data_IF_932024517146
#
_entry.id   IF_932024517146
#
_cell.length_a   1.000
_cell.length_b   1.000
_cell.length_c   1.000
_cell.angle_alpha   90.00
_cell.angle_beta   90.00
_cell.angle_gamma   90.00
#
_symmetry.space_group_name_H-M   'P 1'
#
loop_
_entity.id
_entity.type
_entity.pdbx_description
1 polymer ?
#
# COMPACT_ATOMS: atom_id res chain seq x y z
N UNK A 1 -42.07 36.57 -0.35
CA UNK A 1 -42.93 36.78 -1.66
C UNK A 1 -43.17 34.98 -1.96
N UNK A 2 -44.40 34.64 -0.95
CA UNK A 2 -45.53 33.84 -1.12
C UNK A 2 -45.48 32.84 -2.54
N UNK A 3 -45.59 31.71 -1.97
CA UNK A 3 -46.74 30.98 -2.25
C UNK A 3 -47.04 29.40 -3.89
N UNK A 4 -47.47 28.43 -3.02
CA UNK A 4 -48.60 27.99 -2.83
C UNK A 4 -48.51 26.56 -2.94
N UNK A 5 -48.96 25.91 -2.04
CA UNK A 5 -49.24 24.79 -2.04
C UNK A 5 -50.84 24.00 -2.66
N UNK A 6 -50.38 22.93 -3.47
CA UNK A 6 -51.80 22.18 -3.80
C UNK A 6 -52.13 20.85 -3.31
N UNK A 7 -53.01 20.60 -2.79
CA UNK A 7 -53.43 19.29 -2.11
C UNK A 7 -54.68 18.95 -2.85
N UNK A 8 -54.48 17.49 -3.28
CA UNK A 8 -55.45 16.79 -4.13
C UNK A 8 -56.17 15.89 -2.92
N UNK A 9 -57.39 16.12 -3.13
CA UNK A 9 -58.39 15.34 -1.73
C UNK A 9 -58.93 13.95 -3.06
N UNK A 10 -59.35 13.19 -2.42
CA UNK A 10 -59.71 11.94 -3.19
C UNK A 10 -61.49 12.30 -2.93
N UNK A 11 -62.45 11.77 -3.78
CA UNK A 11 -63.41 11.66 -2.69
C UNK A 11 -63.90 10.41 -2.70
N UNK A 12 -64.44 9.67 -1.50
CA UNK A 12 -65.21 8.27 -1.44
C UNK A 12 -66.14 8.47 -1.74
N UNK A 13 -66.78 6.76 -2.52
CA UNK A 13 -67.72 6.81 -3.16
C UNK A 13 -68.38 5.54 -2.17
N UNK A 14 -69.17 5.42 -1.71
CA UNK A 14 -70.66 4.75 -0.59
C UNK A 14 -71.71 4.17 -1.83
N UNK A 15 -71.56 3.43 -2.49
CA UNK A 15 -72.87 2.64 -2.98
C UNK A 15 -73.41 1.67 -1.94
N UNK A 16 -74.63 1.98 -1.65
CA UNK A 16 -75.78 1.02 -0.84
C UNK A 16 -76.32 0.30 -1.37
N UNK A 17 -76.33 -1.14 -1.83
CA UNK A 17 -77.63 -1.91 -2.02
C UNK A 17 -78.54 -2.36 -1.07
N UNK A 18 -79.91 -2.38 -1.49
CA UNK A 18 -81.21 -2.78 -0.17
C UNK A 18 -80.98 -3.80 -0.72
N UNK A 19 -81.73 -4.72 0.55
CA UNK A 19 -82.30 -5.85 0.30
C UNK A 19 -83.93 -5.89 -0.47
N UNK A 20 -83.84 -7.27 -0.91
CA UNK A 20 -85.21 -7.33 -1.45
C UNK A 20 -85.17 -8.99 -1.24
N UNK A 21 -85.81 -9.59 -0.27
CA UNK A 21 -85.92 -10.99 -0.45
C UNK A 21 -87.16 -11.91 -1.60
N UNK A 22 -86.93 -13.34 -1.47
CA UNK A 22 -88.21 -14.09 -2.01
C UNK A 22 -87.53 -15.43 -1.72
N UNK A 23 -88.02 -16.23 -0.46
CA UNK A 23 -88.01 -17.69 -0.66
C UNK A 23 -88.60 -18.60 -1.95
N UNK A 24 -87.24 -19.73 -1.93
CA UNK A 24 -87.78 -20.77 -3.01
C UNK A 24 -86.46 -22.12 -2.63
N UNK A 25 -87.32 -22.85 -2.47
CA UNK A 25 -86.68 -24.35 -2.13
C UNK A 25 -85.90 -24.78 -3.11
N UNK A 26 -84.28 -26.11 -2.60
CA UNK A 26 -83.57 -26.95 -3.18
C UNK A 26 -82.75 -26.89 -3.81
N UNK A 27 -82.52 -27.86 -4.02
CA UNK A 27 -81.11 -28.40 -4.30
C UNK A 27 -79.44 -27.02 -4.44
N UNK A 28 -78.63 -27.94 -3.18
CA UNK A 28 -77.03 -27.17 -3.48
C UNK A 28 -76.49 -27.51 -4.58
N UNK A 29 -76.04 -26.10 -4.85
CA UNK A 29 -75.13 -26.13 -6.10
C UNK A 29 -73.40 -26.42 -5.40
N UNK A 30 -72.90 -27.22 -5.28
CA UNK A 30 -71.53 -27.35 -5.26
C UNK A 30 -71.12 -26.33 -5.75
N UNK A 31 -70.46 -25.48 -4.41
CA UNK A 31 -69.78 -24.10 -4.16
C UNK A 31 -68.68 -24.44 -4.84
N UNK A 32 -68.26 -23.96 -5.79
CA UNK A 32 -67.23 -24.22 -7.08
C UNK A 32 -65.37 -23.00 -6.02
N UNK A 33 -66.46 -22.21 -5.32
CA UNK A 33 -65.19 -21.06 -4.45
C UNK A 33 -64.38 -22.19 -3.46
N UNK A 34 -65.32 -23.21 -3.10
CA UNK A 34 -64.67 -23.86 -2.65
C UNK A 34 -63.19 -24.82 -2.70
N UNK A 35 -63.51 -25.26 -4.09
CA UNK A 35 -62.48 -26.03 -5.15
C UNK A 35 -61.55 -24.59 -5.64
N UNK A 36 -61.41 -23.64 -5.40
CA UNK A 36 -60.70 -22.61 -5.69
C UNK A 36 -59.64 -22.54 -4.45
N UNK A 37 -59.92 -22.46 -3.33
CA UNK A 37 -59.37 -22.46 -1.81
C UNK A 37 -58.34 -23.15 -1.69
N UNK A 38 -58.89 -24.57 -1.76
CA UNK A 38 -57.94 -25.63 -1.85
C UNK A 38 -57.06 -25.89 -3.18
N UNK A 39 -57.10 -25.48 -3.72
CA UNK A 39 -56.02 -25.21 -5.12
C UNK A 39 -55.14 -24.77 -4.62
N UNK A 40 -54.96 -23.37 -3.97
CA UNK A 40 -54.12 -22.61 -3.66
C UNK A 40 -52.90 -22.94 -2.09
N UNK A 41 -53.72 -23.73 -1.35
CA UNK A 41 -52.97 -24.25 -0.49
C UNK A 41 -51.98 -25.38 -0.49
N UNK A 42 -52.44 -26.09 -1.84
CA UNK A 42 -51.07 -27.23 -2.09
C UNK A 42 -50.02 -26.85 -3.16
N UNK A 43 -49.99 -25.41 -3.35
CA UNK A 43 -48.68 -24.96 -3.74
C UNK A 43 -47.44 -24.68 -3.09
N UNK A 44 -46.04 -25.32 -3.51
CA UNK A 44 -44.92 -25.00 -2.92
C UNK A 44 -44.57 -23.40 -3.06
N UNK A 45 -44.31 -22.62 -2.19
CA UNK A 45 -44.16 -21.02 -1.94
C UNK A 45 -43.00 -20.39 -1.39
N UNK A 46 -42.00 -19.98 -1.58
CA UNK A 46 -40.94 -19.52 -1.44
C UNK A 46 -40.58 -17.98 -1.72
N UNK A 47 -40.34 -17.31 -0.43
CA UNK A 47 -40.13 -15.80 -0.88
C UNK A 47 -38.48 -15.73 -0.61
N UNK A 48 -37.64 -14.48 -0.74
CA UNK A 48 -36.48 -14.19 0.29
C UNK A 48 -36.69 -13.07 0.34
N UNK A 49 -35.98 -11.90 0.99
CA UNK A 49 -35.59 -10.59 1.80
C UNK A 49 -34.68 -10.44 0.37
N UNK A 50 -34.75 -9.14 0.30
CA UNK A 50 -33.32 -8.27 0.06
C UNK A 50 -31.77 -8.41 0.65
N UNK A 51 -30.77 -8.91 -0.07
CA UNK A 51 -29.85 -9.26 0.40
C UNK A 51 -29.22 -8.54 0.86
N UNK A 52 -27.98 -9.03 2.74
CA UNK A 52 -28.44 -7.54 3.55
C UNK A 52 -26.84 -7.80 3.78
N UNK A 53 -26.28 -7.19 5.02
CA UNK A 53 -24.78 -7.02 5.28
C UNK A 53 -23.78 -7.24 3.93
N UNK A 54 -24.06 -6.49 3.12
CA UNK A 54 -22.85 -6.57 1.65
C UNK A 54 -22.18 -6.03 2.08
N UNK A 55 -20.77 -6.76 1.54
CA UNK A 55 -19.30 -6.25 2.00
C UNK A 55 -18.82 -6.07 0.63
N UNK A 56 -17.43 -5.92 0.50
CA UNK A 56 -16.97 -6.45 -1.12
C UNK A 56 -16.97 -7.98 -1.01
N UNK A 57 -17.02 -8.52 -0.15
CA UNK A 57 -16.88 -10.05 -0.49
C UNK A 57 -17.70 -11.35 0.48
N UNK A 58 -19.08 -10.60 0.62
CA UNK A 58 -19.70 -11.03 1.38
C UNK A 58 -20.99 -10.51 1.53
N UNK A 59 -22.08 -11.09 1.85
CA UNK A 59 -23.93 -10.49 1.45
C UNK A 59 -24.70 -12.22 2.60
N UNK A 60 -25.35 -11.34 3.19
CA UNK A 60 -26.45 -12.51 4.16
C UNK A 60 -27.91 -12.91 2.87
N UNK A 61 -27.89 -13.70 2.83
CA UNK A 61 -29.07 -14.13 2.44
C UNK A 61 -30.06 -14.88 2.72
N UNK A 62 -31.82 -14.22 3.33
CA UNK A 62 -32.99 -14.80 4.22
C UNK A 62 -33.92 -15.41 3.00
N UNK A 63 -34.11 -16.48 2.90
CA UNK A 63 -35.22 -16.64 2.28
C UNK A 63 -36.46 -17.65 3.52
N UNK A 64 -37.67 -18.08 3.12
CA UNK A 64 -39.21 -17.95 3.93
C UNK A 64 -39.70 -19.31 3.04
N UNK A 65 -40.12 -19.90 3.45
CA UNK A 65 -41.18 -21.16 2.67
C UNK A 65 -41.94 -20.99 3.39
N UNK A 66 -42.99 -19.91 2.34
CA UNK A 66 -44.14 -19.10 3.09
C UNK A 66 -45.51 -20.74 2.78
N UNK A 67 -45.34 -21.70 1.79
CA UNK A 67 -46.18 -22.99 2.09
C UNK A 67 -44.94 -24.10 1.99
N UNK A 68 -44.93 -25.19 2.33
CA UNK A 68 -44.82 -26.31 1.92
C UNK A 68 -45.43 -27.15 0.92
N UNK A 69 -46.62 -26.70 -0.16
CA UNK A 69 -47.24 -27.63 -1.07
C UNK A 69 -48.40 -28.83 -0.38
N UNK A 70 -48.00 -28.88 0.87
CA UNK A 70 -48.68 -30.68 1.70
C UNK A 70 -47.82 -31.75 1.03
N UNK A 71 -46.53 -31.30 0.87
CA UNK A 71 -45.61 -32.64 0.39
C UNK A 71 -44.16 -32.56 1.31
N UNK A 72 -43.55 -33.29 1.90
CA UNK A 72 -42.11 -33.48 2.12
C UNK A 72 -41.38 -32.80 1.80
N UNK A 73 -40.65 -31.71 2.70
CA UNK A 73 -39.90 -30.81 2.62
C UNK A 73 -38.13 -31.40 2.41
N UNK A 74 -37.97 -31.13 1.25
CA UNK A 74 -36.31 -31.69 1.01
C UNK A 74 -35.25 -31.18 1.46
N UNK A 75 -35.25 -29.49 0.55
CA UNK A 75 -34.76 -28.73 0.64
C UNK A 75 -34.62 -27.58 0.56
N UNK A 76 -34.21 -26.65 1.01
CA UNK A 76 -34.00 -24.63 0.62
C UNK A 76 -32.99 -24.80 0.17
N UNK A 77 -32.57 -23.23 -0.25
CA UNK A 77 -31.13 -22.39 -0.72
C UNK A 77 -31.25 -21.41 -1.33
N UNK A 78 -30.43 -20.86 -2.32
CA UNK A 78 -30.42 -19.79 -3.12
C UNK A 78 -28.82 -20.36 -3.92
N UNK A 79 -29.58 -19.74 -5.17
CA UNK A 79 -28.70 -19.89 -6.20
C UNK A 79 -28.51 -18.28 -6.43
N UNK A 80 -27.25 -17.96 -7.25
CA UNK A 80 -26.64 -16.32 -7.04
C UNK A 80 -25.23 -16.74 -8.21
N UNK A 81 -25.67 -15.46 -9.08
CA UNK A 81 -25.19 -15.50 -10.41
C UNK A 81 -24.43 -14.02 -10.58
N UNK A 82 -22.89 -13.24 -11.02
CA UNK A 82 -22.69 -12.27 -11.68
C UNK A 82 -22.73 -12.14 -13.15
N UNK A 83 -23.43 -13.16 -13.77
CA UNK A 83 -23.31 -13.27 -15.24
C UNK A 83 -24.28 -14.16 -15.57
N UNK A 84 -25.06 -14.67 -14.80
CA UNK A 84 -26.30 -15.52 -15.28
C UNK A 84 -27.89 -14.44 -14.37
N UNK A 85 -28.39 -13.53 -15.35
CA UNK A 85 -29.86 -12.51 -14.61
C UNK A 85 -31.21 -13.45 -13.71
N UNK A 86 -30.93 -14.84 -14.20
CA UNK A 86 -32.10 -15.85 -14.51
C UNK A 86 -31.82 -16.82 -13.57
N UNK A 87 -30.81 -17.28 -12.11
CA UNK A 87 -30.37 -18.37 -11.74
C UNK A 87 -31.32 -19.40 -11.50
N UNK A 88 -31.44 -20.56 -12.15
CA UNK A 88 -32.06 -21.46 -11.50
C UNK A 88 -31.20 -23.35 -11.61
N UNK A 89 -32.18 -23.92 -11.07
CA UNK A 89 -31.35 -25.07 -10.89
C UNK A 89 -31.47 -25.74 -12.35
N UNK A 90 -32.47 -25.68 -13.58
CA UNK A 90 -31.89 -25.96 -14.58
C UNK A 90 -30.68 -25.30 -15.69
N UNK A 91 -30.95 -24.31 -15.39
CA UNK A 91 -29.67 -23.41 -16.19
C UNK A 91 -28.29 -23.09 -15.23
N UNK A 92 -27.60 -24.15 -14.69
CA UNK A 92 -26.41 -23.78 -13.59
C UNK A 92 -25.30 -22.96 -14.47
N UNK A 93 -25.53 -23.44 -15.20
CA UNK A 93 -24.17 -22.24 -15.95
C UNK A 93 -24.12 -20.59 -15.38
N UNK A 94 -22.82 -20.88 -14.85
CA UNK A 94 -22.46 -19.08 -13.89
C UNK A 94 -23.00 -19.28 -12.84
N UNK A 95 -23.64 -20.01 -12.31
CA UNK A 95 -24.50 -19.92 -10.80
C UNK A 95 -24.04 -21.02 -9.89
N UNK A 96 -23.98 -20.42 -8.95
CA UNK A 96 -23.36 -20.67 -7.54
C UNK A 96 -24.88 -21.05 -6.81
N UNK A 97 -24.76 -22.15 -6.51
CA UNK A 97 -25.56 -23.24 -5.33
C UNK A 97 -25.20 -22.81 -3.84
N UNK A 98 -26.15 -22.73 -3.05
CA UNK A 98 -26.06 -22.48 -2.01
C UNK A 98 -27.13 -23.54 -0.81
N UNK A 99 -27.31 -24.29 -0.87
CA UNK A 99 -28.16 -25.14 -0.12
C UNK A 99 -28.31 -24.78 2.09
N UNK A 100 -29.26 -25.45 1.97
CA UNK A 100 -29.74 -24.98 3.63
C UNK A 100 -30.71 -26.20 3.63
N UNK A 101 -30.81 -27.16 4.32
CA UNK A 101 -31.51 -28.03 4.51
C UNK A 101 -32.23 -28.27 5.71
N UNK A 102 -32.38 -27.28 6.97
CA UNK A 102 -32.87 -27.34 7.82
C UNK A 102 -33.34 -25.99 7.76
N UNK A 103 -35.06 -25.76 7.73
CA UNK A 103 -35.57 -24.26 8.43
C UNK A 103 -35.58 -24.11 10.08
N UNK A 104 -36.01 -23.00 10.69
CA UNK A 104 -36.32 -22.42 11.88
C UNK A 104 -37.18 -21.26 11.63
N UNK A 105 -38.37 -21.72 11.61
CA UNK A 105 -39.72 -21.11 11.97
C UNK A 105 -40.14 -20.69 10.40
N UNK A 106 -39.92 -21.55 9.70
CA UNK A 106 -40.18 -21.64 7.85
C UNK A 106 -38.94 -20.40 7.07
N UNK A 107 -38.07 -20.48 7.97
CA UNK A 107 -36.90 -19.48 7.42
C UNK A 107 -35.66 -20.15 7.33
N UNK A 108 -34.86 -19.73 6.24
CA UNK A 108 -33.51 -19.86 5.93
C UNK A 108 -32.35 -18.88 5.72
N UNK A 109 -31.19 -18.91 6.17
CA UNK A 109 -30.71 -18.10 6.41
C UNK A 109 -28.93 -18.49 6.12
N UNK A 110 -28.43 -17.82 5.43
CA UNK A 110 -26.44 -18.15 4.89
C UNK A 110 -25.96 -16.57 4.94
N UNK A 111 -24.60 -16.87 5.26
CA UNK A 111 -23.65 -15.82 5.09
C UNK A 111 -22.84 -16.30 3.96
N UNK A 112 -22.78 -15.67 2.71
CA UNK A 112 -22.17 -16.01 1.45
C UNK A 112 -20.66 -15.01 1.38
N UNK A 113 -19.46 -15.86 0.77
CA UNK A 113 -18.51 -15.65 1.43
C UNK A 113 -17.91 -15.63 -0.63
N UNK A 114 -16.59 -14.81 -0.93
CA UNK A 114 -15.86 -15.08 -1.78
C UNK A 114 -16.70 -14.48 -3.20
N UNK A 115 -17.27 -13.54 -2.77
CA UNK A 115 -17.56 -12.78 -3.99
C UNK A 115 -16.88 -11.51 -4.07
N UNK A 116 -16.91 -11.35 -5.85
CA UNK A 116 -16.19 -10.03 -6.18
C UNK A 116 -16.67 -8.88 -5.78
N UNK A 117 -15.42 -7.84 -5.61
CA UNK A 117 -15.96 -6.32 -5.28
C UNK A 117 -16.65 -5.98 -6.41
N UNK A 118 -16.96 -4.79 -6.25
CA UNK A 118 -17.73 -4.11 -7.36
C UNK A 118 -18.30 -4.69 -8.49
N UNK A 119 -19.07 -5.85 -7.84
CA UNK A 119 -19.82 -6.78 -8.95
C UNK A 119 -21.36 -7.20 -8.45
N UNK A 120 -22.39 -6.39 -9.87
CA UNK A 120 -23.67 -6.92 -9.37
C UNK A 120 -24.11 -8.31 -9.36
N UNK A 121 -24.68 -8.68 -9.01
CA UNK A 121 -25.36 -9.91 -8.40
C UNK A 121 -26.63 -10.51 -8.69
N UNK A 122 -27.59 -11.37 -9.52
CA UNK A 122 -28.42 -11.84 -9.29
C UNK A 122 -28.31 -12.95 -8.11
N UNK A 123 -29.74 -12.58 -7.20
CA UNK A 123 -30.21 -14.08 -6.70
C UNK A 123 -31.38 -14.18 -6.36
N UNK A 124 -31.79 -15.65 -6.27
CA UNK A 124 -33.61 -15.56 -5.93
C UNK A 124 -33.10 -17.18 -4.86
N UNK A 125 -33.92 -17.43 -3.89
CA UNK A 125 -34.06 -17.94 -3.34
C UNK A 125 -34.81 -19.41 -4.01
N UNK A 126 -34.75 -20.71 -3.60
CA UNK A 126 -35.07 -21.95 -4.08
C UNK A 126 -35.82 -22.93 -2.81
N UNK A 127 -36.89 -24.02 -3.11
CA UNK A 127 -37.13 -24.86 -2.07
C UNK A 127 -38.20 -26.03 -3.12
N UNK A 128 -37.25 -27.01 -2.66
CA UNK A 128 -38.02 -28.17 -3.11
C UNK A 128 -39.17 -28.99 -2.09
N UNK A 129 -39.63 -29.62 -2.76
CA UNK A 129 -40.85 -30.78 -1.78
C UNK A 129 -39.98 -31.65 -2.38
N UNK A 130 -41.06 -33.02 -2.32
CA UNK A 130 -41.36 -34.42 -2.55
C UNK A 130 -41.39 -34.36 -4.25
N UNK A 131 -43.05 -33.00 -4.54
CA UNK A 131 -43.58 -32.99 -5.74
C UNK A 131 -43.07 -31.96 -6.70
N UNK A 132 -42.47 -31.01 -6.24
CA UNK A 132 -42.01 -29.87 -6.84
C UNK A 132 -40.68 -28.94 -6.52
N UNK A 133 -40.44 -27.84 -7.25
CA UNK A 133 -39.50 -27.16 -7.13
C UNK A 133 -40.08 -25.25 -7.38
N UNK A 134 -40.19 -24.74 -6.00
CA UNK A 134 -40.44 -23.10 -6.63
C UNK A 134 -39.11 -22.18 -6.07
N UNK A 135 -39.25 -20.94 -6.68
CA UNK A 135 -38.53 -19.79 -6.65
C UNK A 135 -39.23 -18.77 -6.14
N UNK A 136 -38.24 -17.94 -5.55
CA UNK A 136 -39.23 -16.75 -5.37
C UNK A 136 -38.33 -15.80 -6.67
N UNK A 137 -38.96 -14.30 -6.61
CA UNK A 137 -38.34 -13.16 -7.81
C UNK A 137 -36.85 -13.26 -7.54
N UNK A 138 -36.45 -13.06 -8.35
CA UNK A 138 -35.24 -12.48 -8.66
C UNK A 138 -35.06 -11.33 -7.87
N UNK A 139 -33.95 -11.32 -7.02
CA UNK A 139 -33.21 -9.51 -6.53
C UNK A 139 -31.83 -9.71 -6.47
N UNK A 140 -31.43 -8.62 -6.78
CA UNK A 140 -30.38 -8.05 -7.10
C UNK A 140 -29.52 -6.98 -5.93
N UNK A 141 -28.13 -7.53 -6.58
CA UNK A 141 -27.20 -6.70 -5.07
C UNK A 141 -26.13 -5.90 -5.99
N UNK A 142 -25.60 -5.34 -5.69
CA UNK A 142 -23.49 -4.73 -5.93
C UNK A 142 -22.93 -4.66 -4.64
N UNK A 143 -21.93 -5.93 -4.45
CA UNK A 143 -20.85 -5.32 -3.41
C UNK A 143 -20.05 -4.59 -3.43
N UNK A 144 -19.64 -3.91 -2.60
CA UNK A 144 -18.71 -2.73 -2.71
C UNK A 144 -17.63 -2.57 -2.72
N UNK A 145 -16.91 -1.90 -2.79
CA UNK A 145 -15.06 -1.87 -3.02
C UNK A 145 -14.74 -1.91 -1.24
N UNK A 146 -13.98 -2.28 -0.80
CA UNK A 146 -13.37 -2.25 0.66
C UNK A 146 -12.29 -1.12 0.42
N UNK A 147 -12.51 0.14 1.27
CA UNK A 147 -11.84 0.92 1.02
C UNK A 147 -10.18 0.45 2.00
N UNK A 148 -9.31 1.15 1.74
CA UNK A 148 -8.08 0.79 2.47
C UNK A 148 -7.60 1.63 3.50
N UNK A 149 -6.64 0.97 4.42
CA UNK A 149 -6.54 1.88 5.66
C UNK A 149 -4.91 1.89 5.82
N UNK A 150 -4.25 3.34 5.96
CA UNK A 150 -3.08 3.18 6.18
C UNK A 150 -2.72 4.03 7.40
N UNK A 151 -1.37 3.88 7.88
CA UNK A 151 -0.79 4.80 8.98
C UNK A 151 0.17 5.45 8.32
N UNK A 152 0.88 6.32 8.91
CA UNK A 152 1.64 7.25 8.58
C UNK A 152 2.88 6.60 9.80
N UNK A 153 4.07 6.48 9.60
CA UNK A 153 5.40 6.07 10.30
C UNK A 153 6.04 6.95 10.55
N UNK A 154 7.19 6.85 11.08
CA UNK A 154 8.12 8.28 11.38
C UNK A 154 8.81 8.21 10.22
N UNK A 155 9.37 9.33 10.48
CA UNK A 155 10.36 9.35 8.97
C UNK A 155 11.77 8.28 9.18
N UNK A 156 12.36 7.81 8.37
CA UNK A 156 13.11 6.60 8.73
C UNK A 156 14.74 7.60 8.49
N UNK A 157 14.67 8.80 8.03
CA UNK A 157 15.92 9.72 8.23
C UNK A 157 15.24 10.88 7.66
N UNK A 158 16.16 11.76 8.08
CA UNK A 158 15.92 13.61 7.72
C UNK A 158 17.16 14.45 8.03
N UNK A 159 17.14 14.68 6.36
CA UNK A 159 18.44 15.63 6.13
C UNK A 159 18.57 16.56 6.08
N UNK A 160 19.40 17.45 5.29
CA UNK A 160 19.33 19.03 5.20
C UNK A 160 18.29 19.22 4.11
N UNK A 161 18.47 18.26 3.07
CA UNK A 161 17.67 18.71 1.74
C UNK A 161 16.39 17.44 1.10
N UNK A 162 16.82 16.63 2.20
CA UNK A 162 15.97 15.69 1.58
C UNK A 162 15.28 14.46 3.15
N UNK A 163 14.03 13.38 2.93
CA UNK A 163 14.01 12.49 3.94
C UNK A 163 13.21 11.34 3.45
N UNK A 164 13.31 10.59 4.24
CA UNK A 164 12.81 9.20 3.90
C UNK A 164 11.58 9.19 4.47
N UNK A 165 10.06 9.13 4.19
CA UNK A 165 9.23 8.95 4.72
C UNK A 165 8.54 7.77 4.57
N UNK A 166 7.61 7.12 5.69
CA UNK A 166 7.23 6.30 5.19
C UNK A 166 5.95 6.22 5.45
N UNK A 167 4.88 5.27 5.29
CA UNK A 167 3.56 4.55 5.91
C UNK A 167 3.24 2.72 5.72
N UNK A 168 2.41 2.51 6.25
CA UNK A 168 1.85 1.04 6.23
C UNK A 168 0.37 1.01 6.30
N UNK A 169 0.00 0.21 5.69
CA UNK A 169 -1.06 -0.53 5.56
C UNK A 169 -1.67 -1.06 6.77
N UNK A 170 -2.59 -1.07 6.95
CA UNK A 170 -3.48 -1.93 8.08
C UNK A 170 -5.05 -2.71 7.44
N UNK A 171 -4.72 -2.09 6.29
CA UNK A 171 -5.84 -2.80 5.26
C UNK A 171 -5.49 -2.27 3.74
N UNK A 172 -5.10 -3.52 2.98
CA UNK A 172 -5.17 -2.90 1.63
C UNK A 172 -6.06 -2.41 1.48
N UNK A 173 -7.47 -2.95 1.46
CA UNK A 173 -8.70 -2.89 0.81
C UNK A 173 -8.68 -3.69 -0.11
N UNK A 174 -9.80 -3.46 -1.44
CA UNK A 174 -9.60 -3.93 -3.11
C UNK A 174 -9.28 -2.67 -3.69
N UNK A 175 -8.92 -2.91 -5.37
CA UNK A 175 -8.34 -1.85 -6.67
C UNK A 175 -7.33 -0.88 -5.83
N UNK A 176 -6.44 -1.07 -5.01
CA UNK A 176 -5.41 -0.46 -4.62
C UNK A 176 -5.26 0.14 -5.90
N UNK A 177 -5.25 1.85 -6.25
CA UNK A 177 -4.36 2.59 -7.22
C UNK A 177 -3.47 3.15 -7.33
N UNK A 178 -3.11 4.34 -5.71
CA UNK A 178 -2.25 4.40 -5.70
C UNK A 178 -2.04 4.62 -4.17
N UNK A 179 -0.88 4.59 -3.98
CA UNK A 179 -0.56 4.71 -2.29
C UNK A 179 0.94 5.81 -2.23
N UNK A 180 1.30 6.36 -1.41
CA UNK A 180 2.31 7.03 -0.91
C UNK A 180 2.35 7.86 0.34
N UNK A 181 3.33 8.57 0.09
CA UNK A 181 3.17 9.69 1.19
C UNK A 181 3.03 11.49 0.62
N UNK A 182 2.58 12.40 1.35
CA UNK A 182 2.40 13.24 0.94
C UNK A 182 2.65 14.59 2.29
N UNK A 183 3.82 15.29 1.88
CA UNK A 183 4.46 16.38 2.72
C UNK A 183 4.18 17.79 1.78
N UNK A 184 4.09 18.16 3.58
CA UNK A 184 3.83 20.20 3.50
C UNK A 184 4.10 21.01 4.52
N UNK A 185 4.76 22.09 3.98
CA UNK A 185 4.92 22.99 5.63
C UNK A 185 3.63 22.82 6.41
N UNK A 186 2.28 22.80 5.57
CA UNK A 186 0.88 23.16 6.49
C UNK A 186 0.87 22.12 7.45
N UNK A 187 -0.54 22.17 8.34
CA UNK A 187 -0.68 20.18 8.55
C UNK A 187 -1.87 19.96 7.62
N UNK A 188 -1.78 18.44 7.91
CA UNK A 188 -2.90 17.76 7.15
C UNK A 188 -2.95 17.43 6.07
N UNK A 189 -1.64 17.54 5.25
CA UNK A 189 -1.46 17.70 3.85
C UNK A 189 -1.97 16.53 2.95
N UNK A 190 -2.88 16.92 2.03
CA UNK A 190 -3.59 15.83 0.64
C UNK A 190 -2.91 16.03 -0.85
N UNK A 191 -3.19 14.70 -0.78
CA UNK A 191 -2.64 14.49 -2.43
C UNK A 191 -3.14 15.84 -3.32
N UNK A 192 -4.21 16.44 -3.14
CA UNK A 192 -4.53 17.01 -4.15
C UNK A 192 -3.75 18.69 -3.93
N UNK A 193 -2.92 18.64 -2.91
CA UNK A 193 -2.83 19.72 -2.45
C UNK A 193 -1.34 20.61 -3.20
N UNK A 194 -1.89 21.85 -4.41
CA UNK A 194 -0.80 22.17 -5.13
C UNK A 194 -0.31 23.51 -4.77
N UNK A 195 -0.18 24.35 -3.62
CA UNK A 195 0.41 25.30 -3.18
C UNK A 195 1.86 25.51 -3.15
N UNK A 196 2.78 24.82 -4.15
CA UNK A 196 4.07 24.68 -4.40
C UNK A 196 4.81 24.49 -3.12
N UNK A 197 4.30 24.25 -1.90
CA UNK A 197 4.94 23.62 -0.47
C UNK A 197 4.40 22.20 -0.54
N UNK A 198 3.65 21.61 -1.02
CA UNK A 198 3.42 20.25 -1.04
C UNK A 198 3.56 19.84 -2.01
N UNK A 199 4.21 18.38 -2.12
CA UNK A 199 4.98 17.48 -2.57
C UNK A 199 4.07 15.74 -2.55
N UNK A 200 3.78 15.31 -3.11
CA UNK A 200 3.47 13.78 -3.10
C UNK A 200 4.03 12.88 -3.78
N UNK A 201 4.69 11.92 -3.39
CA UNK A 201 5.16 11.05 -4.05
C UNK A 201 4.62 9.61 -3.68
N UNK A 202 4.81 9.08 -4.70
CA UNK A 202 3.90 7.58 -5.16
C UNK A 202 4.96 6.59 -4.62
N UNK A 203 4.86 5.85 -3.98
CA UNK A 203 5.33 4.47 -3.62
C UNK A 203 5.34 3.38 -4.61
N UNK A 204 6.32 3.11 -5.29
CA UNK A 204 6.53 1.88 -6.34
C UNK A 204 5.61 0.47 -5.91
N UNK A 205 4.80 0.52 -6.80
CA UNK A 205 3.69 -0.17 -6.11
C UNK A 205 3.98 -1.94 -6.82
N UNK A 206 5.23 -1.84 -7.48
CA UNK A 206 5.35 -2.95 -8.16
C UNK A 206 6.43 -4.29 -6.67
N UNK A 207 6.79 -3.19 -6.21
CA UNK A 207 7.72 -4.35 -4.85
C UNK A 207 7.57 -4.14 -4.00
N UNK A 208 6.47 -3.55 -3.18
CA UNK A 208 6.13 -2.80 -1.74
C UNK A 208 5.25 -3.95 -1.38
N UNK A 209 4.75 -5.07 -1.99
CA UNK A 209 3.40 -5.79 -1.80
C UNK A 209 4.14 -6.80 -0.82
N UNK A 210 5.76 -6.71 -0.77
CA UNK A 210 5.49 -8.16 0.24
C UNK A 210 6.76 -7.77 1.45
N UNK A 211 6.55 -7.15 2.27
CA UNK A 211 7.46 -6.74 3.00
C UNK A 211 6.34 -5.97 4.46
N UNK A 212 5.54 -6.85 5.41
CA UNK A 212 4.66 -6.34 6.25
C UNK A 212 3.27 -5.33 5.88
N UNK A 213 3.29 -5.17 4.62
CA UNK A 213 2.38 -3.88 4.33
C UNK A 213 3.00 -2.04 4.40
N UNK A 214 4.38 -2.02 4.76
CA UNK A 214 5.56 -1.22 5.05
C UNK A 214 5.71 -0.27 3.24
N UNK A 215 5.74 0.86 2.93
CA UNK A 215 6.37 1.16 2.17
C UNK A 215 6.94 2.74 2.33
N UNK A 216 7.53 3.47 1.29
CA UNK A 216 8.44 4.17 1.94
C UNK A 216 8.69 4.97 0.41
N UNK A 217 8.81 6.39 1.06
CA UNK A 217 8.95 7.60 -0.35
C UNK A 217 10.29 8.40 0.01
N UNK A 218 11.15 8.82 -0.98
CA UNK A 218 12.43 9.55 -0.99
C UNK A 218 11.93 11.04 -1.43
N UNK A 219 11.70 12.35 -0.28
CA UNK A 219 11.69 13.24 -0.65
C UNK A 219 13.16 14.10 -0.88
N UNK A 220 13.23 14.89 -2.16
CA UNK A 220 14.43 15.44 -1.84
C UNK A 220 14.36 17.12 -2.48
N UNK A 221 14.94 18.18 -2.13
CA UNK A 221 14.53 19.56 -2.72
C UNK A 221 14.00 19.77 -1.44
N UNK A 222 14.16 19.83 -0.64
CA UNK A 222 13.26 20.39 0.85
C UNK A 222 14.15 21.35 1.53
N UNK A 223 13.52 22.41 1.85
CA UNK A 223 14.30 23.31 2.71
C UNK A 223 15.07 23.19 3.80
N UNK A 224 16.35 23.56 3.97
CA UNK A 224 16.74 23.32 5.49
C UNK A 224 16.37 23.90 6.56
N UNK A 225 16.14 22.90 7.55
CA UNK A 225 16.20 23.24 9.01
C UNK A 225 14.63 23.84 9.44
N UNK A 226 13.84 22.92 8.78
CA UNK A 226 12.46 23.61 8.38
C UNK A 226 11.61 22.63 8.74
N UNK A 227 10.49 22.90 8.60
CA UNK A 227 9.27 22.04 9.49
C UNK A 227 8.51 21.40 8.57
N UNK A 228 7.92 20.38 8.49
CA UNK A 228 7.38 19.75 7.48
C UNK A 228 6.55 18.96 8.73
N UNK A 229 4.99 18.73 7.87
CA UNK A 229 3.95 17.62 8.27
C UNK A 229 4.06 16.42 6.76
N UNK A 230 3.78 15.34 7.30
CA UNK A 230 3.71 14.41 6.74
C UNK A 230 2.58 13.23 6.72
N UNK A 231 1.59 12.99 5.99
CA UNK A 231 0.69 11.38 6.14
C UNK A 231 0.77 10.93 4.70
N UNK A 232 0.94 9.42 5.06
CA UNK A 232 0.38 8.39 4.40
C UNK A 232 -0.77 9.10 3.53
N UNK A 233 -1.02 8.12 2.33
CA UNK A 233 -2.21 8.27 2.10
C UNK A 233 -2.13 6.98 0.97
N UNK A 234 -3.22 6.35 0.62
CA UNK A 234 -4.19 5.29 -0.25
C UNK A 234 -5.36 5.54 -1.00
N UNK A 235 -5.03 5.13 -2.28
CA UNK A 235 -6.43 5.45 -3.14
C UNK A 235 -6.73 4.71 -4.00
N UNK A 236 -8.39 4.13 -4.06
CA UNK A 236 -8.72 2.73 -4.96
C UNK A 236 -9.81 3.84 -5.55
N UNK A 237 -10.83 3.27 -6.04
CA UNK A 237 -11.89 3.78 -7.05
C UNK A 237 -13.19 4.18 -6.24
N UNK A 238 -12.73 3.93 -4.61
CA UNK A 238 -14.13 4.30 -4.20
C UNK A 238 -13.37 5.80 -3.05
N UNK A 239 -12.16 5.80 -2.41
CA UNK A 239 -11.71 6.78 -1.44
C UNK A 239 -10.70 6.85 -1.63
N UNK A 240 -10.34 7.77 -0.92
CA UNK A 240 -8.98 8.40 -0.90
C UNK A 240 -8.41 8.28 0.35
N UNK A 241 -8.08 7.38 1.79
CA UNK A 241 -7.74 7.51 3.18
C UNK A 241 -5.97 7.91 3.29
N UNK A 242 -6.05 8.54 4.46
CA UNK A 242 -4.90 9.55 4.90
C UNK A 242 -4.47 9.00 6.49
N UNK A 243 -3.08 8.43 6.38
CA UNK A 243 -2.86 8.14 8.25
C UNK A 243 -3.40 9.83 8.61
N UNK A 244 -2.29 9.69 10.14
CA UNK A 244 -2.43 10.58 10.86
C UNK A 244 -1.14 11.68 10.45
N UNK A 245 -1.14 12.76 10.68
CA UNK A 245 -0.70 13.70 10.20
C UNK A 245 0.94 14.03 11.93
N UNK A 246 1.72 13.18 10.74
CA UNK A 246 3.47 13.47 11.69
C UNK A 246 4.17 14.43 11.41
N UNK A 247 4.70 14.86 11.96
CA UNK A 247 5.94 16.14 11.81
C UNK A 247 6.88 15.79 11.71
N UNK A 248 8.03 16.15 11.09
CA UNK A 248 9.64 16.26 11.23
C UNK A 248 10.06 17.52 11.05
N UNK A 249 11.51 17.82 11.27
CA UNK A 249 12.15 19.05 10.70
C UNK A 249 13.20 19.01 10.14
N UNK A 250 13.55 19.09 8.78
CA UNK A 250 14.84 18.70 8.09
C UNK A 250 15.92 19.01 8.88
N UNK A 251 17.07 18.16 8.98
CA UNK A 251 18.70 18.99 9.88
C UNK A 251 19.42 20.26 8.64
N UNK A 252 20.25 20.59 9.62
CA UNK A 252 20.91 21.63 9.19
C UNK A 252 21.97 20.82 8.34
N UNK A 253 22.00 19.54 8.22
CA UNK A 253 23.22 18.53 6.75
C UNK A 253 24.19 18.62 7.49
N UNK A 254 24.87 17.99 7.20
CA UNK A 254 26.48 17.14 7.91
C UNK A 254 27.34 18.38 7.51
N UNK A 255 28.53 18.38 8.07
CA UNK A 255 29.66 19.10 7.84
C UNK A 255 30.62 18.19 7.56
N UNK A 256 31.29 17.96 6.27
CA UNK A 256 32.73 17.82 5.78
C UNK A 256 33.45 18.82 5.49
N UNK A 257 34.63 18.49 6.17
CA UNK A 257 35.68 19.48 5.48
C UNK A 257 37.10 18.93 5.45
N UNK A 258 37.92 19.03 4.38
CA UNK A 258 39.42 18.59 3.86
C UNK A 258 40.11 19.12 4.34
N UNK A 259 40.88 18.93 3.89
CA UNK A 259 42.72 19.65 3.21
C UNK A 259 43.72 18.71 2.91
N UNK A 260 44.74 19.66 2.31
CA UNK A 260 45.74 18.81 2.08
C UNK A 260 46.82 19.11 2.99
N UNK A 261 47.10 17.80 2.89
CA UNK A 261 48.45 17.42 3.47
C UNK A 261 49.98 17.70 2.82
N UNK A 262 50.00 17.44 1.73
CA UNK A 262 50.90 17.77 0.59
C UNK A 262 50.35 17.86 -0.76
N UNK A 263 49.98 19.20 -0.71
CA UNK A 263 49.59 19.82 -2.04
C UNK A 263 50.16 19.61 -3.30
N UNK A 264 51.27 20.49 -3.05
CA UNK A 264 52.52 20.48 -4.00
C UNK A 264 53.09 19.03 -4.54
N UNK A 265 53.05 17.97 -4.22
CA UNK A 265 53.10 16.63 -4.55
C UNK A 265 52.03 16.25 -5.76
N UNK A 266 50.89 16.16 -5.39
CA UNK A 266 49.66 16.16 -6.22
C UNK A 266 49.52 17.02 -7.24
N UNK A 267 50.10 18.14 -7.16
CA UNK A 267 50.07 19.33 -8.20
C UNK A 267 51.18 19.02 -9.23
N UNK A 268 52.33 18.42 -8.57
CA UNK A 268 53.67 17.69 -9.46
C UNK A 268 53.46 16.65 -10.61
N UNK A 269 52.00 16.03 -9.92
CA UNK A 269 52.01 14.46 -10.37
C UNK A 269 50.42 14.86 -11.31
N UNK A 270 50.35 16.23 -11.44
CA UNK A 270 48.73 16.69 -12.27
C UNK A 270 47.60 15.97 -11.85
N UNK A 271 47.33 15.37 -10.59
CA UNK A 271 46.42 14.43 -10.02
C UNK A 271 45.41 15.28 -8.80
N UNK A 272 46.10 16.81 -8.72
CA UNK A 272 45.46 17.58 -7.76
C UNK A 272 44.31 18.33 -8.18
N UNK A 273 43.67 18.18 -9.23
CA UNK A 273 42.48 19.06 -9.45
C UNK A 273 41.65 17.78 -9.62
N UNK A 274 42.20 16.80 -10.01
CA UNK A 274 40.78 15.55 -10.06
C UNK A 274 40.53 15.61 -8.62
N UNK A 275 41.51 15.12 -7.89
CA UNK A 275 41.54 14.60 -6.30
C UNK A 275 40.54 15.79 -5.47
N UNK A 276 40.68 17.38 -5.72
CA UNK A 276 39.88 18.41 -5.48
C UNK A 276 38.67 18.40 -5.75
N UNK A 277 38.18 18.06 -6.73
CA UNK A 277 36.59 18.34 -7.45
C UNK A 277 36.44 16.60 -6.84
N UNK A 278 36.93 15.65 -7.02
CA UNK A 278 36.05 14.23 -5.91
C UNK A 278 35.91 14.69 -4.54
N UNK A 279 37.01 15.62 -3.84
CA UNK A 279 37.08 15.46 -2.54
C UNK A 279 35.19 16.87 -2.00
N UNK A 280 35.51 17.77 -2.75
CA UNK A 280 33.97 18.84 -2.89
C UNK A 280 33.18 18.45 -3.30
N UNK A 281 32.89 17.28 -4.36
CA UNK A 281 31.90 16.80 -5.10
C UNK A 281 31.25 15.52 -3.79
N UNK A 282 31.86 14.87 -2.78
CA UNK A 282 31.86 14.30 -1.89
C UNK A 282 31.30 14.85 -0.51
N UNK A 283 32.20 15.87 -0.23
CA UNK A 283 31.78 17.34 0.75
C UNK A 283 30.08 17.58 0.20
N UNK A 284 29.90 17.92 -0.74
CA UNK A 284 28.26 18.52 -1.17
C UNK A 284 27.43 16.94 -1.13
N UNK A 285 27.60 15.62 -1.31
CA UNK A 285 26.83 14.76 -1.13
C UNK A 285 26.66 14.66 0.45
N UNK A 286 27.30 14.42 1.45
CA UNK A 286 27.79 14.51 2.92
C UNK A 286 26.98 15.44 3.65
N UNK A 287 26.96 16.83 3.15
CA UNK A 287 26.74 18.31 3.70
C UNK A 287 24.91 18.28 3.64
N UNK A 288 24.44 17.69 2.54
CA UNK A 288 23.13 18.00 2.04
C UNK A 288 22.36 16.40 2.35
N UNK A 289 23.01 15.10 2.45
CA UNK A 289 22.26 13.89 2.40
C UNK A 289 22.98 13.14 3.69
N UNK A 290 23.07 13.87 4.60
CA UNK A 290 23.55 13.59 5.84
C UNK A 290 23.93 14.14 7.04
N UNK A 291 24.05 13.19 8.07
CA UNK A 291 24.02 14.28 9.25
C UNK A 291 25.40 14.28 9.72
N UNK A 292 26.76 13.90 9.12
CA UNK A 292 27.58 13.28 9.49
C UNK A 292 28.85 14.64 9.35
N UNK A 293 29.62 14.85 10.84
CA UNK A 293 30.97 15.44 10.69
C UNK A 293 32.44 14.91 10.91
N UNK A 294 33.00 15.46 10.12
CA UNK A 294 34.47 14.86 9.91
C UNK A 294 35.55 16.02 9.33
N UNK A 295 36.81 15.74 9.79
CA UNK A 295 37.74 16.54 9.25
C UNK A 295 38.51 15.28 8.27
N UNK A 296 38.61 15.59 7.02
CA UNK A 296 39.75 14.78 6.06
C UNK A 296 40.88 15.21 5.35
N UNK A 297 42.14 14.54 6.11
CA UNK A 297 43.31 14.90 5.94
C UNK A 297 44.17 14.03 4.69
N UNK A 298 43.57 15.15 3.24
CA UNK A 298 44.24 14.45 1.79
C UNK A 298 45.59 14.67 1.33
N UNK A 299 46.33 13.57 1.01
CA UNK A 299 47.35 13.14 0.60
C UNK A 299 47.32 12.65 -0.51
N UNK A 300 48.38 12.75 -1.67
CA UNK A 300 48.48 12.02 -2.82
C UNK A 300 49.77 11.34 -2.33
N UNK A 301 50.34 9.97 -2.64
CA UNK A 301 50.90 8.76 -2.38
C UNK A 301 50.94 8.02 -3.58
N UNK A 302 52.38 7.86 -4.37
CA UNK A 302 52.52 7.32 -5.05
C UNK A 302 52.87 5.94 -4.63
N UNK A 303 52.94 5.27 -3.36
CA UNK A 303 52.89 3.90 -3.18
C UNK A 303 51.85 3.39 -2.46
N UNK A 304 50.62 4.04 -2.76
CA UNK A 304 49.26 3.65 -2.39
C UNK A 304 48.41 3.16 -4.32
N UNK A 305 48.25 1.92 -4.44
CA UNK A 305 48.05 1.97 -5.60
C UNK A 305 46.32 2.65 -6.39
N UNK A 306 45.48 2.18 -5.32
CA UNK A 306 43.99 2.89 -5.07
C UNK A 306 43.76 4.30 -3.91
N UNK A 307 43.42 4.14 -3.51
CA UNK A 307 43.10 4.87 -2.04
C UNK A 307 43.25 4.42 -0.79
N UNK A 308 42.63 4.89 0.12
CA UNK A 308 42.84 4.57 1.38
C UNK A 308 42.27 5.28 2.01
N UNK A 309 41.63 5.18 3.63
CA UNK A 309 41.40 6.04 4.88
C UNK A 309 41.92 5.27 5.91
N UNK A 310 41.50 5.80 7.11
CA UNK A 310 41.60 5.28 8.49
C UNK A 310 40.66 6.12 9.47
N UNK A 311 40.04 5.50 10.34
CA UNK A 311 39.09 6.10 11.20
C UNK A 311 39.61 7.76 11.40
N UNK A 312 40.38 7.87 12.03
CA UNK A 312 40.63 9.16 12.17
C UNK A 312 40.92 10.61 10.80
N UNK A 313 40.57 9.72 9.73
CA UNK A 313 40.34 10.77 8.00
C UNK A 313 41.48 11.32 7.70
N UNK A 314 42.74 10.43 7.62
CA UNK A 314 43.78 10.26 6.83
C UNK A 314 43.43 9.83 5.76
N UNK A 315 43.47 10.06 4.75
CA UNK A 315 43.11 9.98 3.41
C UNK A 315 44.08 10.13 2.52
N UNK A 316 44.75 8.86 1.64
CA UNK A 316 45.77 9.03 0.39
C UNK A 316 45.26 8.56 -0.69
N UNK A 317 45.46 9.40 -1.52
CA UNK A 317 45.10 9.03 -3.05
C UNK A 317 46.65 8.24 -3.49
N UNK A 318 46.75 7.38 -4.44
CA UNK A 318 47.37 7.02 -5.55
C UNK A 318 47.66 7.20 -7.06
N UNK A 319 48.24 7.24 -7.69
CA UNK A 319 48.61 7.85 -9.00
C UNK A 319 47.50 7.16 -9.96
N UNK A 320 46.71 6.19 -9.52
CA UNK A 320 45.76 6.04 -10.51
C UNK A 320 44.51 6.52 -11.14
N UNK A 321 44.31 7.49 -12.02
CA UNK A 321 43.45 7.93 -11.91
C UNK A 321 41.73 7.57 -11.69
N UNK A 322 41.75 6.05 -11.98
CA UNK A 322 40.51 5.66 -11.87
C UNK A 322 39.73 6.21 -10.33
N UNK A 323 40.62 5.83 -9.68
CA UNK A 323 40.35 6.13 -8.37
C UNK A 323 40.22 7.74 -7.90
N UNK A 324 40.77 8.73 -8.35
CA UNK A 324 40.39 10.11 -8.54
C UNK A 324 39.40 10.64 -8.36
N UNK A 325 37.88 10.09 -8.08
CA UNK A 325 36.76 10.65 -8.50
C UNK A 325 35.60 10.34 -7.89
N UNK A 326 34.56 10.96 -7.65
CA UNK A 326 33.56 11.27 -6.24
C UNK A 326 33.30 9.96 -5.48
N UNK A 327 32.75 8.88 -6.00
CA UNK A 327 33.00 7.64 -5.78
C UNK A 327 33.64 6.89 -4.35
N UNK A 328 35.39 7.15 -4.86
CA UNK A 328 36.31 6.63 -4.47
C UNK A 328 36.11 7.40 -3.07
N UNK A 329 35.96 8.94 -3.58
CA UNK A 329 35.74 9.93 -2.04
C UNK A 329 34.95 9.65 -1.00
N UNK A 330 33.61 9.02 -1.29
CA UNK A 330 33.15 9.11 -0.99
C UNK A 330 33.25 7.29 0.06
N UNK A 331 33.51 6.38 -0.81
CA UNK A 331 34.35 5.17 -0.20
C UNK A 331 34.87 5.57 0.82
N UNK A 332 36.16 5.88 0.78
CA UNK A 332 37.05 6.44 1.56
C UNK A 332 36.76 7.06 2.85
N UNK A 333 35.81 8.14 2.59
CA UNK A 333 35.24 8.88 3.94
C UNK A 333 34.64 7.74 4.41
N UNK A 334 33.51 6.92 3.99
CA UNK A 334 32.99 5.81 4.80
C UNK A 334 33.82 4.99 5.70
N UNK A 335 35.02 5.27 5.52
CA UNK A 335 35.88 4.15 6.23
C UNK A 335 36.31 5.47 7.47
N UNK A 336 36.53 6.96 7.18
CA UNK A 336 36.80 7.62 8.12
C UNK A 336 35.33 7.63 9.20
N UNK A 337 34.46 6.75 8.84
CA UNK A 337 32.69 7.61 9.45
C UNK A 337 32.52 6.28 10.19
N UNK A 338 33.78 5.11 10.06
CA UNK A 338 33.53 3.47 10.68
C UNK A 338 33.39 2.65 10.14
N UNK A 339 33.22 2.20 9.16
CA UNK A 339 32.69 1.25 7.90
C UNK A 339 33.85 0.93 7.82
N UNK A 340 33.71 -0.69 8.38
CA UNK A 340 35.18 -1.80 8.29
C UNK A 340 36.40 -0.95 9.14
N UNK A 341 36.40 0.07 10.08
CA UNK A 341 37.34 0.81 11.01
C UNK A 341 36.70 1.18 12.28
N UNK A 342 35.33 1.05 12.63
CA UNK A 342 34.96 1.03 13.97
C UNK A 342 35.22 -0.10 14.25
N UNK A 343 35.66 -0.15 15.60
CA UNK A 343 35.48 -1.05 16.80
C UNK A 343 33.97 -1.99 17.10
N UNK A 344 32.90 -1.35 16.53
CA UNK A 344 31.70 -1.57 16.47
C UNK A 344 31.08 -2.41 15.22
N UNK A 345 31.69 -2.46 13.83
CA UNK A 345 31.25 -2.42 12.72
C UNK A 345 31.08 -3.42 12.65
N UNK A 346 31.75 -4.52 12.84
CA UNK A 346 31.49 -6.07 12.56
C UNK A 346 30.05 -6.78 13.95
N UNK A 347 30.01 -6.21 14.72
CA UNK A 347 28.53 -6.75 15.78
C UNK A 347 27.64 -5.54 15.09
N UNK A 348 27.47 -4.84 14.43
CA UNK A 348 26.55 -4.37 13.54
C UNK A 348 26.05 -4.65 12.47
N UNK A 349 26.11 -6.32 12.43
CA UNK A 349 25.87 -7.35 11.78
C UNK A 349 25.34 -8.76 12.19
N UNK A 350 23.80 -9.27 11.80
CA UNK A 350 23.90 -10.81 12.00
C UNK A 350 25.13 -11.86 11.73
N UNK A 351 24.53 -12.60 12.21
CA UNK A 351 25.47 -13.89 11.95
C UNK A 351 25.64 -14.41 10.21
N UNK A 352 24.59 -14.15 9.49
CA UNK A 352 23.94 -14.13 8.11
C UNK A 352 24.60 -13.20 7.34
N UNK A 353 25.51 -11.54 8.31
CA UNK A 353 25.94 -10.74 7.10
C UNK A 353 25.27 -9.92 7.31
N UNK A 354 23.79 -9.66 7.85
CA UNK A 354 22.79 -8.76 7.32
C UNK A 354 23.26 -7.52 8.61
N UNK A 355 22.75 -6.53 8.64
CA UNK A 355 22.69 -5.40 9.54
C UNK A 355 21.50 -5.53 10.20
N UNK A 356 21.93 -5.78 11.91
CA UNK A 356 20.72 -5.60 12.41
C UNK A 356 19.84 -4.79 12.90
N UNK A 357 20.19 -3.53 12.45
CA UNK A 357 19.56 -2.32 12.93
C UNK A 357 18.17 -1.83 11.39
N UNK A 358 17.46 -1.09 12.04
CA UNK A 358 16.35 -0.87 11.29
C UNK A 358 16.51 0.42 10.40
N UNK A 359 16.94 1.73 10.83
CA UNK A 359 17.04 3.02 9.78
C UNK A 359 18.19 2.46 8.05
N UNK A 360 19.28 2.12 8.46
CA UNK A 360 19.86 1.77 7.24
C UNK A 360 19.23 1.01 6.62
N UNK A 361 18.89 0.03 6.66
CA UNK A 361 18.25 -1.06 5.63
C UNK A 361 17.02 -0.43 5.16
N UNK A 362 16.14 0.15 5.82
CA UNK A 362 15.11 0.73 5.32
C UNK A 362 15.02 1.93 4.27
N UNK A 363 16.25 2.60 4.67
CA UNK A 363 16.94 3.67 3.65
C UNK A 363 17.17 3.27 2.27
N UNK A 364 17.81 1.85 2.29
CA UNK A 364 18.39 1.47 1.61
C UNK A 364 17.28 0.68 0.37
N UNK A 365 16.12 0.48 1.03
CA UNK A 365 15.44 -0.28 -0.01
C UNK A 365 14.76 0.85 -0.12
N UNK A 366 14.47 1.88 0.58
CA UNK A 366 13.45 3.17 -0.58
C UNK A 366 14.44 3.65 -1.58
N UNK A 367 15.71 3.51 -1.38
CA UNK A 367 16.70 4.11 -2.38
C UNK A 367 16.39 3.28 -3.60
N UNK A 368 16.67 2.41 -3.52
CA UNK A 368 16.63 1.33 -4.42
C UNK A 368 15.40 0.69 -4.77
N UNK A 369 14.35 1.46 -4.25
CA UNK A 369 13.02 0.88 -4.98
C UNK A 369 12.62 -0.49 -4.97
N UNK A 370 13.20 -0.95 -3.68
CA UNK A 370 13.09 -2.44 -3.53
C UNK A 370 13.17 -2.92 -2.23
N UNK A 371 11.82 -3.25 -1.79
CA UNK A 371 11.22 -3.26 -0.17
C UNK A 371 11.84 -4.62 0.44
N UNK A 372 12.69 -5.53 -0.57
CA UNK A 372 13.22 -6.62 -0.52
C UNK A 372 14.79 -6.65 -0.31
N UNK A 373 15.34 -5.14 -0.53
CA UNK A 373 16.42 -5.42 -0.42
C UNK A 373 17.56 -5.59 1.27
N UNK A 374 18.30 -6.33 1.31
CA UNK A 374 19.43 -6.13 2.92
C UNK A 374 20.89 -5.46 2.52
N UNK A 375 20.84 -4.78 3.76
CA UNK A 375 22.18 -4.50 3.75
C UNK A 375 23.17 -5.52 4.43
N UNK A 376 24.01 -5.99 3.61
CA UNK A 376 24.80 -6.46 4.00
C UNK A 376 26.56 -6.79 4.27
N UNK A 377 27.14 -7.21 5.19
CA UNK A 377 28.72 -6.81 5.44
C UNK A 377 29.27 -7.28 3.66
N UNK A 378 30.60 -6.95 3.26
CA UNK A 378 31.30 -7.27 2.84
C UNK A 378 32.68 -6.98 2.88
N UNK A 379 33.38 -7.74 3.42
CA UNK A 379 34.80 -7.24 3.79
C UNK A 379 34.58 -6.47 5.21
N UNK A 380 35.43 -5.43 5.03
CA UNK A 380 35.42 -4.23 5.42
C UNK A 380 34.40 -2.89 4.82
N UNK A 381 33.52 -3.38 3.87
CA UNK A 381 32.33 -2.80 3.25
C UNK A 381 31.10 -2.92 3.69
N UNK A 382 29.96 -2.34 3.05
CA UNK A 382 28.58 -2.61 3.01
C UNK A 382 28.10 -2.61 1.65
N UNK A 383 27.03 -3.22 1.74
CA UNK A 383 26.84 -3.63 0.57
C UNK A 383 25.15 -3.62 0.34
N UNK A 384 24.28 -3.62 -0.64
CA UNK A 384 24.50 -2.59 -2.24
C UNK A 384 24.93 -1.25 -1.36
N UNK A 385 25.36 -0.48 -2.08
CA UNK A 385 25.80 1.31 -1.77
C UNK A 385 27.10 1.61 -1.15
N UNK A 386 27.95 0.30 -1.19
CA UNK A 386 29.85 0.56 -1.48
C UNK A 386 30.32 0.72 -2.89
N UNK A 387 30.28 2.39 -3.10
CA UNK A 387 31.07 2.67 -4.10
C UNK A 387 32.49 3.03 -4.44
N UNK A 388 33.30 2.54 -5.20
CA UNK A 388 34.40 2.84 -5.54
C UNK A 388 34.94 2.75 -6.93
N UNK A 389 34.74 2.50 -7.54
CA UNK A 389 35.41 2.34 -9.08
C UNK A 389 34.23 3.34 -9.69
N UNK A 390 34.51 4.20 -10.58
CA UNK A 390 33.88 5.10 -11.72
C UNK A 390 32.89 3.93 -12.58
N UNK A 391 33.36 2.96 -12.96
CA UNK A 391 32.77 1.93 -13.59
C UNK A 391 31.51 1.15 -13.02
N UNK A 392 31.60 1.39 -11.76
CA UNK A 392 30.76 0.31 -10.93
C UNK A 392 29.23 1.06 -11.16
N UNK A 393 29.49 2.79 -11.65
CA UNK A 393 28.04 4.02 -11.68
C UNK A 393 28.17 3.85 -12.95
N UNK A 394 28.74 3.92 -14.22
CA UNK A 394 29.33 4.67 -15.17
C UNK A 394 28.40 3.54 -16.62
N UNK A 395 28.72 2.03 -16.33
CA UNK A 395 28.10 1.23 -16.88
C UNK A 395 26.53 0.42 -16.78
N UNK A 396 25.55 1.45 -17.25
CA UNK A 396 24.30 1.57 -17.27
C UNK A 396 23.52 0.20 -17.79
N UNK A 397 24.29 -1.25 -17.90
CA UNK A 397 23.98 -2.19 -18.67
C UNK A 397 24.59 -3.62 -17.81
N UNK A 398 25.23 -3.39 -16.47
CA UNK A 398 25.93 -4.39 -15.56
C UNK A 398 26.40 -3.91 -14.24
N UNK A 399 25.63 -2.74 -13.84
CA UNK A 399 25.99 -3.02 -12.19
C UNK A 399 25.56 -3.95 -11.76
N UNK A 400 25.76 -3.96 -10.87
CA UNK A 400 25.21 -5.16 -9.49
C UNK A 400 24.17 -4.58 -8.78
N UNK A 401 23.37 -3.53 -8.85
CA UNK A 401 22.82 -3.16 -8.20
C UNK A 401 21.14 -2.35 -9.08
N UNK A 402 20.93 -3.50 -10.49
CA UNK A 402 20.26 -3.40 -11.28
C UNK A 402 19.50 -1.68 -12.50
N UNK A 403 19.33 -2.33 -13.24
CA UNK A 403 19.22 -1.15 -14.40
C UNK A 403 18.48 0.10 -14.08
N UNK A 404 17.94 0.52 -13.13
CA UNK A 404 17.35 2.09 -12.85
C UNK A 404 17.83 2.64 -11.53
N UNK A 405 19.41 2.65 -11.52
CA UNK A 405 19.99 3.46 -10.71
C UNK A 405 20.96 4.45 -11.48
N UNK A 406 20.91 5.53 -11.43
CA UNK A 406 21.51 6.70 -12.07
C UNK A 406 22.72 6.93 -11.14
N UNK A 407 23.73 7.52 -11.79
CA UNK A 407 25.09 7.65 -10.66
C UNK A 407 24.75 8.86 -9.95
N UNK A 408 24.06 9.34 -9.37
CA UNK A 408 23.97 11.00 -8.99
C UNK A 408 23.00 10.14 -7.95
N UNK A 409 21.88 9.03 -8.22
CA UNK A 409 21.49 8.54 -7.10
C UNK A 409 22.33 7.40 -6.55
N UNK A 410 23.59 6.67 -7.20
CA UNK A 410 23.88 5.91 -5.74
C UNK A 410 24.91 6.79 -5.24
N UNK A 411 25.57 7.86 -5.68
CA UNK A 411 25.86 9.07 -4.89
C UNK A 411 25.08 9.64 -3.37
N UNK A 412 24.02 9.71 -3.54
CA UNK A 412 22.50 10.50 -2.83
C UNK A 412 22.99 8.64 -2.04
N UNK A 413 22.90 7.74 -2.35
CA UNK A 413 22.45 6.40 -1.59
C UNK A 413 23.60 6.38 -0.23
N UNK A 414 24.85 6.22 -0.43
CA UNK A 414 25.60 6.21 0.32
C UNK A 414 26.16 7.39 1.10
N UNK A 415 25.43 8.33 0.76
CA UNK A 415 25.82 9.52 2.03
C UNK A 415 24.30 8.92 3.03
N UNK A 416 22.94 8.55 2.40
CA UNK A 416 21.69 8.25 3.23
C UNK A 416 22.32 7.10 3.85
N UNK A 417 22.48 6.15 3.60
CA UNK A 417 22.74 5.11 4.21
C UNK A 417 23.56 4.68 5.24
N UNK A 418 25.08 5.72 5.01
CA UNK A 418 26.45 6.09 5.89
C UNK A 418 25.53 6.49 6.86
N UNK A 419 24.73 7.84 6.95
CA UNK A 419 24.42 8.86 7.81
C UNK A 419 23.46 7.63 8.95
N UNK A 420 22.14 6.86 8.33
CA UNK A 420 21.42 6.24 8.94
C UNK A 420 22.13 4.99 9.43
N UNK A 421 23.06 4.71 9.30
CA UNK A 421 24.20 3.19 10.14
C UNK A 421 24.68 3.82 11.15
N UNK A 422 25.08 5.62 11.13
CA UNK A 422 25.55 6.29 12.09
C UNK A 422 24.28 6.45 13.04
N UNK A 423 23.02 6.68 12.76
CA UNK A 423 21.64 7.19 13.85
C UNK A 423 21.44 5.66 13.88
N UNK A 424 22.04 4.36 13.67
CA UNK A 424 21.37 3.10 13.78
C UNK A 424 22.94 2.64 15.52
N UNK A 425 23.39 2.85 15.39
CA UNK A 425 24.88 3.09 16.46
C UNK A 425 25.95 2.91 15.64
N UNK A 426 26.13 2.83 14.27
CA UNK A 426 27.78 2.44 14.30
C UNK A 426 28.40 3.95 14.20
N UNK A 427 29.95 3.72 15.28
CA UNK A 427 30.71 4.69 16.24
C UNK A 427 31.79 5.10 15.46
N UNK A 428 32.62 5.99 15.24
CA UNK A 428 33.65 6.99 14.90
C UNK A 428 35.04 6.50 15.46
N UNK A 429 34.84 5.57 16.27
CA UNK A 429 36.27 5.51 17.59
C UNK A 429 36.06 3.98 17.57
#
# INVERSE_FOLDING_TARGET
MKHSLHSFLLPAGILLFTLAGCSGNGDSPFDETQLQATKADNQLIVRMDAPSDITSRTAVFTGYVDSDGGSEFKESGFLFSNSNENPSLDNMTGVRRRRVYTLTDNTFKVNISALLPEQLYYVRAYAINQTDTAYSDIQTFQTIVASPSVETLPVYTRLKVAAIAAGKFTSAGDELKSYGVCISRKPLPIVSDKDGNSFVEAADTAKDASMRGEFGVFFDNLEPNTLYHIRAYAINSRDTVYGNDRIFKTSRGGSLTWGWVNEQEALNAGARDRIAIAMDSAKFYYENYSNLQKYIYVQYNTGVQTADCNIEGWMRYGPNERYQWVGTAQHEISHAMGVGTASNYNAMFKSDGTWKAYRATQALRVMMRDMTQTLKISGKHFWPGGINQKEEVTNGTNNSYGENIRNEQMLKLNAIVLSAMREDGLTTY
#
